data_IF_340629793963
#
_entry.id   IF_340629793963
#
_cell.length_a   1.000
_cell.length_b   1.000
_cell.length_c   1.000
_cell.angle_alpha   90.00
_cell.angle_beta   90.00
_cell.angle_gamma   90.00
#
_symmetry.space_group_name_H-M   'P 1'
#
loop_
_entity.id
_entity.type
_entity.pdbx_description
1 polymer ?
#
# COMPACT_ATOMS: atom_id res chain seq x y z
N UNK A 1 21.47 -1.69 -18.49
CA UNK A 1 20.50 -1.51 -19.15
C UNK A 1 19.55 -2.15 -18.09
N UNK A 2 18.16 -1.74 -18.22
CA UNK A 2 17.02 -1.84 -17.45
C UNK A 2 16.62 -3.87 -17.46
N UNK A 3 17.05 -4.11 -16.28
CA UNK A 3 17.09 -5.68 -16.06
C UNK A 3 15.27 -6.35 -16.30
N UNK A 4 14.90 -6.91 -17.64
CA UNK A 4 14.06 -7.14 -17.34
C UNK A 4 13.31 -8.01 -16.79
N UNK A 5 14.04 -9.46 -16.11
CA UNK A 5 13.57 -10.13 -15.85
C UNK A 5 13.42 -9.96 -14.51
N UNK A 6 13.73 -8.95 -13.73
CA UNK A 6 13.68 -8.28 -12.51
C UNK A 6 12.36 -7.45 -12.43
N UNK A 7 12.00 -7.27 -13.68
CA UNK A 7 11.17 -5.89 -13.94
C UNK A 7 9.99 -6.61 -13.97
N UNK A 8 10.31 -8.01 -14.82
CA UNK A 8 8.88 -8.88 -14.79
C UNK A 8 8.50 -9.18 -13.28
N UNK A 9 9.67 -10.34 -13.01
CA UNK A 9 9.19 -10.79 -10.87
C UNK A 9 8.70 -9.78 -10.49
N UNK A 10 9.03 -8.47 -10.40
CA UNK A 10 8.70 -7.24 -9.30
C UNK A 10 7.43 -7.14 -9.53
N UNK A 11 6.66 -7.03 -10.73
CA UNK A 11 5.59 -6.95 -11.44
C UNK A 11 4.55 -7.78 -10.80
N UNK A 12 4.63 -9.21 -11.29
CA UNK A 12 4.28 -10.30 -10.79
C UNK A 12 4.08 -10.67 -9.07
N UNK A 13 5.30 -10.35 -8.47
CA UNK A 13 5.45 -10.20 -6.82
C UNK A 13 4.11 -9.26 -6.52
N UNK A 14 4.49 -7.93 -6.58
CA UNK A 14 3.41 -6.47 -6.65
C UNK A 14 1.87 -7.21 -7.26
N UNK A 15 1.80 -7.67 -8.04
CA UNK A 15 0.34 -7.76 -8.44
C UNK A 15 -0.34 -8.64 -7.83
N UNK A 16 0.22 -10.16 -7.41
CA UNK A 16 0.02 -10.85 -6.62
C UNK A 16 -0.25 -10.57 -4.82
N UNK A 17 0.71 -9.82 -4.72
CA UNK A 17 0.52 -8.63 -2.95
C UNK A 17 -0.89 -7.93 -2.89
N UNK A 18 -1.06 -7.05 -3.82
CA UNK A 18 -2.29 -6.15 -4.32
C UNK A 18 -3.58 -7.45 -4.30
N UNK A 19 -3.22 -8.48 -4.71
CA UNK A 19 -4.96 -9.28 -5.17
C UNK A 19 -4.90 -9.79 -3.67
N UNK A 20 -4.12 -10.35 -2.94
CA UNK A 20 -4.04 -11.10 -1.63
C UNK A 20 -3.98 -10.10 -0.58
N UNK A 21 -3.91 -9.00 -0.57
CA UNK A 21 -4.34 -7.96 -0.14
C UNK A 21 -2.95 -7.84 0.79
N UNK A 22 -2.00 -8.37 0.98
CA UNK A 22 -0.81 -8.02 1.85
C UNK A 22 -0.09 -6.80 1.77
N UNK A 23 -0.38 -6.50 3.14
CA UNK A 23 0.63 -4.94 2.88
C UNK A 23 1.35 -5.27 3.53
N UNK A 24 2.09 -5.71 4.12
CA UNK A 24 3.46 -6.08 4.26
C UNK A 24 4.35 -6.15 3.34
N UNK A 25 3.87 -7.12 2.82
CA UNK A 25 4.61 -7.49 1.47
C UNK A 25 4.54 -6.76 0.46
N UNK A 26 3.48 -6.28 0.32
CA UNK A 26 3.42 -4.83 -0.77
C UNK A 26 4.40 -3.51 -0.11
N UNK A 27 4.49 -3.06 0.87
CA UNK A 27 5.69 -2.47 1.16
C UNK A 27 7.12 -2.89 1.47
N UNK A 28 7.53 -3.75 1.60
CA UNK A 28 8.61 -5.10 1.58
C UNK A 28 8.86 -4.78 0.30
N UNK A 29 8.86 -5.02 -1.14
CA UNK A 29 9.03 -4.92 -2.43
C UNK A 29 8.82 -3.62 -3.14
N UNK A 30 8.70 -2.95 -2.33
CA UNK A 30 8.76 -1.66 -2.69
C UNK A 30 9.79 -1.13 -1.97
N UNK A 31 10.08 -1.30 -0.97
CA UNK A 31 11.39 -0.87 -0.07
C UNK A 31 12.77 -1.49 -0.81
N UNK A 32 12.44 -2.62 -0.88
CA UNK A 32 13.40 -3.31 -1.11
C UNK A 32 14.02 -3.08 -2.81
N UNK A 33 13.07 -2.54 -3.65
CA UNK A 33 13.43 -2.44 -5.20
C UNK A 33 13.47 -0.94 -5.29
N UNK A 34 12.93 -0.21 -4.33
CA UNK A 34 12.94 1.68 -4.22
C UNK A 34 14.15 2.20 -5.94
N UNK A 35 15.12 1.63 -5.30
CA UNK A 35 16.35 2.23 -6.25
C UNK A 35 16.46 1.71 -7.22
N UNK A 36 15.58 0.65 -7.79
CA UNK A 36 15.53 0.00 -9.21
C UNK A 36 14.38 0.60 -9.89
N UNK A 37 13.53 0.72 -8.54
CA UNK A 37 12.07 1.61 -9.52
C UNK A 37 12.47 2.34 -9.94
N UNK A 38 13.02 4.03 -9.41
CA UNK A 38 13.67 5.00 -9.43
C UNK A 38 14.81 5.37 -10.32
N UNK A 39 15.55 4.18 -11.07
CA UNK A 39 16.31 4.08 -12.02
C UNK A 39 15.57 3.73 -13.52
N UNK A 40 14.13 3.33 -13.19
CA UNK A 40 14.05 3.38 -14.76
C UNK A 40 13.54 4.16 -15.27
N UNK A 41 13.93 4.28 -16.60
CA UNK A 41 14.13 5.44 -17.37
C UNK A 41 13.38 5.00 -18.53
N UNK A 42 12.65 6.57 -19.23
CA UNK A 42 12.01 6.07 -20.72
C UNK A 42 13.01 5.08 -21.78
N UNK A 43 12.34 4.44 -22.55
CA UNK A 43 13.19 3.34 -23.39
C UNK A 43 12.35 3.62 -25.06
N UNK A 44 13.06 3.63 -25.97
CA UNK A 44 12.65 3.33 -27.56
C UNK A 44 12.04 2.46 -27.72
N UNK A 45 12.10 1.14 -26.90
CA UNK A 45 12.11 -0.06 -27.36
C UNK A 45 10.36 -0.68 -27.12
N UNK A 46 9.45 -0.69 -27.90
CA UNK A 46 8.47 -0.66 -27.97
C UNK A 46 7.56 -2.38 -26.61
N UNK A 47 8.45 -3.29 -26.67
CA UNK A 47 8.29 -4.43 -26.19
C UNK A 47 8.24 -3.96 -24.33
N UNK A 48 9.56 -3.21 -24.39
CA UNK A 48 9.50 -2.92 -22.72
C UNK A 48 9.08 -1.64 -22.12
N UNK A 49 8.80 -0.48 -23.18
CA UNK A 49 7.59 0.35 -22.54
C UNK A 49 6.43 -0.23 -22.21
N UNK A 50 6.07 -0.77 -23.07
CA UNK A 50 4.51 -1.85 -22.83
C UNK A 50 4.87 -2.14 -21.13
N UNK A 51 5.70 -3.20 -21.31
CA UNK A 51 6.31 -3.70 -19.51
C UNK A 51 6.31 -2.62 -18.43
N UNK A 52 7.21 -1.69 -18.63
CA UNK A 52 6.85 -0.28 -17.92
C UNK A 52 5.50 0.49 -17.49
N UNK A 53 4.93 -0.15 -18.50
CA UNK A 53 3.38 0.86 -18.30
C UNK A 53 2.54 -0.06 -17.27
N UNK A 54 2.61 -1.96 -17.96
CA UNK A 54 1.92 -2.09 -17.15
C UNK A 54 2.55 -2.30 -15.14
N UNK A 55 3.58 -2.64 -15.09
CA UNK A 55 4.49 -2.11 -14.23
C UNK A 55 3.94 -0.45 -13.33
N UNK A 56 3.80 0.19 -14.20
CA UNK A 56 3.30 1.60 -13.24
C UNK A 56 2.34 1.24 -13.10
N UNK A 57 1.18 0.49 -13.69
CA UNK A 57 -0.31 0.62 -13.61
C UNK A 57 -0.25 -0.30 -12.08
N UNK A 58 0.52 -1.33 -11.89
CA UNK A 58 0.52 -2.06 -11.24
C UNK A 58 0.70 -1.54 -9.31
N UNK A 59 2.10 -0.62 -10.00
CA UNK A 59 2.89 -0.09 -8.83
C UNK A 59 1.71 1.39 -8.21
N UNK A 60 0.58 2.52 -9.00
CA UNK A 60 -0.09 2.80 -9.01
C UNK A 60 -1.60 2.15 -8.18
N UNK A 61 -2.23 1.12 -8.60
CA UNK A 61 -3.06 0.19 -7.56
C UNK A 61 -2.14 -0.12 -6.26
N UNK A 62 -1.01 -0.63 -6.05
CA UNK A 62 -0.55 -0.71 -4.74
C UNK A 62 -0.56 0.52 -3.96
N UNK A 63 -0.37 2.00 -4.96
CA UNK A 63 -0.02 2.66 -3.61
C UNK A 63 -1.67 3.11 -3.15
N UNK A 64 -2.60 3.13 -4.28
CA UNK A 64 -4.26 3.37 -3.70
C UNK A 64 -4.82 2.92 -2.69
N UNK A 65 -4.29 0.79 -2.87
CA UNK A 65 -4.85 0.28 -1.70
C UNK A 65 -3.93 0.38 -0.23
N UNK A 66 -2.93 0.99 -0.31
CA UNK A 66 -2.25 1.29 0.81
C UNK A 66 -2.97 2.46 1.43
N UNK A 67 -3.34 3.43 1.02
CA UNK A 67 -3.84 4.91 0.72
C UNK A 67 -5.48 4.31 1.39
N UNK A 68 -5.68 3.82 1.22
CA UNK A 68 -7.30 3.47 1.86
C UNK A 68 -7.17 2.23 2.89
N UNK A 69 -6.30 1.09 3.08
CA UNK A 69 -5.95 0.86 4.09
C UNK A 69 -5.43 1.89 5.10
N UNK A 70 -4.80 2.75 4.90
CA UNK A 70 -4.41 3.89 5.92
C UNK A 70 -6.06 4.70 6.49
N UNK A 71 -6.87 4.94 5.58
CA UNK A 71 -7.73 5.82 5.47
C UNK A 71 -8.62 5.31 6.63
N UNK A 72 -9.26 3.88 6.05
CA UNK A 72 -9.84 2.96 7.39
C UNK A 72 -9.05 2.60 8.41
N UNK A 73 -7.90 2.22 8.57
CA UNK A 73 -6.84 2.23 9.91
C UNK A 73 -7.46 3.79 10.96
N UNK A 74 -7.51 4.57 10.19
CA UNK A 74 -7.31 5.88 10.92
C UNK A 74 -8.68 5.85 11.00
N UNK A 75 -10.27 6.04 10.73
CA UNK A 75 -11.39 5.80 10.81
C UNK A 75 -11.93 4.87 12.21
N UNK A 76 -10.68 3.79 11.93
CA UNK A 76 -11.05 2.92 13.54
C UNK A 76 -10.53 3.24 14.57
N UNK A 77 -9.39 3.99 14.53
CA UNK A 77 -8.76 4.48 15.63
C UNK A 77 -9.68 5.59 15.82
N UNK A 78 -10.73 6.25 15.31
CA UNK A 78 -11.16 7.42 15.90
C UNK A 78 -11.98 6.82 16.61
N UNK A 79 -12.85 5.70 15.74
CA UNK A 79 -14.18 4.96 16.28
C UNK A 79 -13.70 4.60 17.95
N UNK A 80 -12.66 3.63 18.15
CA UNK A 80 -12.13 3.28 19.22
C UNK A 80 -12.02 4.64 20.34
N UNK A 81 -11.45 5.40 20.13
CA UNK A 81 -11.07 6.55 20.76
C UNK A 81 -12.13 7.22 21.27
N UNK A 82 -13.51 7.09 20.41
CA UNK A 82 -15.10 8.11 20.65
C UNK A 82 -15.55 7.07 21.60
N UNK A 83 -15.46 5.81 21.24
CA UNK A 83 -16.22 5.07 22.40
C UNK A 83 -15.39 4.79 23.51
N UNK A 84 -14.46 4.99 23.64
CA UNK A 84 -13.15 5.12 25.05
C UNK A 84 -13.31 6.61 25.66
N UNK A 85 -13.65 7.28 24.86
CA UNK A 85 -14.30 8.70 25.52
C UNK A 85 -15.51 8.40 26.10
N UNK A 86 -16.92 7.90 25.38
CA UNK A 86 -17.85 7.77 25.96
C UNK A 86 -18.23 6.71 27.41
N UNK A 87 -17.24 5.77 27.34
CA UNK A 87 -17.25 4.62 28.04
C UNK A 87 -16.68 5.67 29.19
N UNK A 88 -15.56 6.27 29.37
CA UNK A 88 -14.99 7.32 30.46
C UNK A 88 -16.05 7.88 31.06
N UNK A 89 -16.97 8.32 29.86
CA UNK A 89 -17.92 9.32 31.19
C UNK A 89 -19.19 8.36 31.74
N UNK A 90 -19.36 7.28 31.36
CA UNK A 90 -19.97 6.57 32.10
C UNK A 90 -19.62 5.84 33.42
N UNK A 91 -18.39 5.77 33.84
CA UNK A 91 -17.79 5.94 34.68
C UNK A 91 -17.78 6.66 35.47
N UNK A 92 -17.82 7.95 35.38
CA UNK A 92 -18.10 9.12 35.63
C UNK A 92 -19.38 8.97 36.75
N UNK A 93 -20.32 7.98 36.74
CA UNK A 93 -21.51 8.19 37.62
C UNK A 93 -21.24 7.65 39.05
N UNK A 94 -20.49 8.47 39.33
CA UNK A 94 -19.99 8.52 40.75
C UNK A 94 -21.52 9.82 41.32
N UNK A 95 -22.53 9.10 42.09
CA UNK A 95 -23.61 9.94 42.71
C UNK A 95 -24.17 10.41 41.68
N UNK A 96 -25.30 10.07 41.09
CA UNK A 96 -26.56 10.63 40.99
C UNK A 96 -27.25 10.02 42.51
N UNK A 97 -27.69 11.31 43.00
CA UNK A 97 -28.15 10.91 44.37
C UNK A 97 -30.06 11.03 43.93
#
# INVERSE_FOLDING_TARGET
MLDTTRLTELSEALERSVREKDVENIQRLCDENDEFIRSIQPVSDAQLKEKIKTFISIHRSAILFIKDVHSEMQKQLYQTNKSRKGVSQYKGVKNAK
#
